data_IF_484444071970
#
_entry.id   IF_484444071970
#
_cell.length_a   1.000
_cell.length_b   1.000
_cell.length_c   1.000
_cell.angle_alpha   90.00
_cell.angle_beta   90.00
_cell.angle_gamma   90.00
#
_symmetry.space_group_name_H-M   'P 1'
#
loop_
_entity.id
_entity.type
_entity.pdbx_description
1 polymer ?
#
# COMPACT_ATOMS: atom_id res chain seq x y z
N UNK A 1 1.93 -42.15 -4.63
CA UNK A 1 1.52 -41.17 -4.78
C UNK A 1 1.71 -39.97 -4.03
N UNK A 2 3.14 -39.34 -3.79
CA UNK A 2 3.57 -38.96 -2.48
C UNK A 2 2.92 -37.68 -2.51
N UNK A 3 2.08 -37.12 -0.83
CA UNK A 3 1.47 -35.53 -1.47
C UNK A 3 2.80 -34.63 -1.22
N UNK A 4 3.05 -33.51 -1.54
CA UNK A 4 4.17 -32.96 -1.09
C UNK A 4 3.87 -32.27 0.09
N UNK A 5 5.29 -32.42 0.55
CA UNK A 5 5.40 -32.13 2.05
C UNK A 5 5.43 -30.00 1.90
N UNK A 6 4.82 -29.49 2.36
CA UNK A 6 4.63 -28.36 2.83
C UNK A 6 5.46 -27.48 3.71
N UNK A 7 6.96 -27.24 3.18
CA UNK A 7 7.76 -26.85 4.31
C UNK A 7 7.26 -25.61 5.33
N UNK A 8 6.64 -26.32 6.14
CA UNK A 8 5.64 -25.58 7.56
C UNK A 8 6.71 -24.47 7.88
N UNK A 9 8.06 -24.15 6.97
CA UNK A 9 8.74 -22.92 7.86
C UNK A 9 8.04 -21.88 7.52
N UNK A 10 7.34 -21.00 8.84
CA UNK A 10 7.01 -19.83 8.85
C UNK A 10 8.25 -19.04 8.31
N UNK A 11 7.64 -18.46 6.96
CA UNK A 11 8.83 -17.16 6.60
C UNK A 11 9.52 -16.71 7.44
N UNK A 12 10.80 -16.30 7.95
CA UNK A 12 11.42 -15.74 8.58
C UNK A 12 10.74 -13.91 8.60
N UNK A 13 10.24 -13.43 9.98
CA UNK A 13 9.97 -12.37 9.35
C UNK A 13 11.12 -10.89 9.33
N UNK A 14 11.04 -10.36 8.80
CA UNK A 14 12.45 -9.02 8.47
C UNK A 14 12.97 -8.67 9.81
N UNK A 15 14.03 -8.10 9.55
CA UNK A 15 14.56 -7.39 10.66
C UNK A 15 13.67 -6.12 10.95
N UNK A 16 13.59 -5.09 12.36
CA UNK A 16 13.28 -4.01 12.29
C UNK A 16 14.07 -3.14 11.99
N UNK A 17 15.30 -3.66 11.47
CA UNK A 17 16.13 -2.83 10.91
C UNK A 17 16.02 -2.93 9.44
N UNK A 18 15.67 -3.70 8.66
CA UNK A 18 15.14 -3.81 7.54
C UNK A 18 14.25 -3.08 6.89
N UNK A 19 13.42 -3.25 8.22
CA UNK A 19 12.04 -2.11 7.74
C UNK A 19 12.29 -1.00 7.57
N UNK A 20 13.05 -0.50 8.70
CA UNK A 20 13.28 0.82 8.82
C UNK A 20 14.05 1.38 7.51
N UNK A 21 14.80 0.66 6.97
CA UNK A 21 15.76 0.79 6.03
C UNK A 21 14.50 1.06 4.70
N UNK A 22 13.13 0.67 4.73
CA UNK A 22 12.64 0.13 4.06
C UNK A 22 11.58 1.41 4.13
N UNK A 23 11.18 1.79 5.19
CA UNK A 23 10.41 2.81 5.44
C UNK A 23 10.64 4.18 4.91
N UNK A 24 11.83 4.60 5.33
CA UNK A 24 12.86 5.46 4.98
C UNK A 24 12.94 5.91 2.73
N UNK A 25 12.86 4.19 2.19
CA UNK A 25 13.02 4.71 0.73
C UNK A 25 11.45 5.23 0.63
N UNK A 26 10.54 4.43 1.25
CA UNK A 26 8.77 4.69 1.50
C UNK A 26 9.19 6.43 1.31
N UNK A 27 9.15 6.91 2.57
CA UNK A 27 8.84 7.70 2.53
C UNK A 27 9.93 8.69 1.43
N UNK A 28 10.54 8.82 1.14
CA UNK A 28 11.81 9.60 -0.03
C UNK A 28 10.50 9.24 -1.35
N UNK A 29 10.27 8.24 -1.50
CA UNK A 29 9.21 8.39 -2.81
C UNK A 29 8.17 9.07 -2.98
N UNK A 30 7.48 8.72 -1.52
CA UNK A 30 6.54 9.19 -1.40
C UNK A 30 6.84 11.31 -1.57
N UNK A 31 7.51 11.33 -1.14
CA UNK A 31 8.59 12.80 -0.94
C UNK A 31 8.04 13.11 -2.90
N UNK A 32 8.82 12.35 -3.42
CA UNK A 32 9.38 12.47 -5.04
C UNK A 32 8.31 12.66 -5.58
N UNK A 33 7.04 11.39 -5.83
CA UNK A 33 5.75 11.66 -6.16
C UNK A 33 5.00 13.01 -5.64
N UNK A 34 4.98 13.43 -4.71
CA UNK A 34 4.36 14.83 -4.50
C UNK A 34 4.68 15.74 -5.08
N UNK A 35 6.70 15.80 -5.15
CA UNK A 35 7.17 16.82 -6.04
C UNK A 35 6.70 16.56 -7.55
N UNK A 36 6.79 15.59 -8.08
CA UNK A 36 6.40 16.02 -9.14
C UNK A 36 4.92 16.04 -9.43
N UNK A 37 3.87 15.34 -8.85
CA UNK A 37 2.79 15.77 -9.41
C UNK A 37 2.53 17.53 -9.08
N UNK A 38 3.20 17.96 -8.08
CA UNK A 38 3.19 19.69 -8.06
C UNK A 38 3.74 20.21 -9.17
N UNK A 39 5.01 19.67 -9.53
CA UNK A 39 5.81 20.10 -10.88
C UNK A 39 4.57 20.03 -11.88
N UNK A 40 4.33 19.21 -12.15
CA UNK A 40 2.65 18.74 -13.14
C UNK A 40 1.81 19.84 -13.70
N UNK A 41 1.60 20.17 -11.82
CA UNK A 41 0.60 20.76 -11.86
C UNK A 41 0.70 22.69 -11.61
N UNK A 42 1.93 22.97 -11.57
CA UNK A 42 2.29 24.38 -11.71
C UNK A 42 2.90 24.56 -13.23
N UNK A 43 1.84 25.07 -13.76
CA UNK A 43 2.02 25.39 -15.45
C UNK A 43 3.56 26.70 -15.25
N UNK A 44 4.22 26.67 -14.22
CA UNK A 44 5.60 27.27 -14.40
C UNK A 44 6.61 26.87 -13.90
N UNK A 45 7.72 26.34 -14.85
CA UNK A 45 8.74 25.18 -14.07
C UNK A 45 9.87 26.37 -13.01
N UNK A 46 9.32 28.05 -13.45
CA UNK A 46 10.27 28.08 -12.26
C UNK A 46 9.93 28.28 -10.67
N UNK A 47 8.83 27.74 -10.62
CA UNK A 47 7.78 27.71 -9.25
C UNK A 47 8.31 26.33 -8.81
N UNK A 48 8.73 25.70 -9.35
CA UNK A 48 9.19 23.83 -9.11
C UNK A 48 10.92 23.86 -7.98
N UNK A 49 11.82 25.23 -8.19
CA UNK A 49 12.75 25.06 -7.71
C UNK A 49 12.39 24.96 -6.43
N UNK A 50 13.55 23.82 -5.78
CA UNK A 50 13.80 24.08 -4.35
C UNK A 50 12.68 23.18 -3.25
N UNK A 51 12.27 22.19 -3.64
CA UNK A 51 11.58 21.04 -2.74
C UNK A 51 12.98 20.22 -2.45
N UNK A 52 14.00 20.39 -1.92
CA UNK A 52 15.45 19.58 -1.04
C UNK A 52 14.80 18.03 -0.85
N UNK A 53 14.88 17.28 -1.94
CA UNK A 53 14.53 15.67 -1.17
C UNK A 53 15.74 15.52 -0.62
N UNK A 54 15.46 15.30 0.92
CA UNK A 54 16.57 14.63 2.05
C UNK A 54 17.77 13.91 0.63
N UNK A 55 18.59 13.97 0.74
CA UNK A 55 19.39 12.76 0.28
C UNK A 55 18.86 11.77 1.24
N UNK A 56 18.97 10.08 -0.03
CA UNK A 56 18.80 8.72 0.82
C UNK A 56 20.08 8.92 1.70
N UNK A 57 19.86 8.57 3.00
CA UNK A 57 20.64 8.51 4.26
C UNK A 57 21.43 7.20 4.19
N UNK A 58 21.66 6.10 4.91
CA UNK A 58 22.03 4.99 4.70
C UNK A 58 21.47 3.89 3.90
N UNK A 59 20.66 4.80 2.71
CA UNK A 59 19.59 3.37 2.12
C UNK A 59 20.49 2.64 0.87
N UNK A 60 21.68 2.10 1.76
CA UNK A 60 22.44 1.43 0.32
C UNK A 60 21.90 0.11 -0.06
N UNK A 61 21.13 -0.46 0.91
CA UNK A 61 20.86 -1.81 1.12
C UNK A 61 19.37 -1.66 0.01
N UNK A 62 18.72 -0.90 -0.21
CA UNK A 62 17.39 -0.54 -1.06
C UNK A 62 17.29 0.70 -2.39
N UNK A 63 18.35 0.75 -2.46
CA UNK A 63 18.46 1.50 -3.79
C UNK A 63 17.69 1.55 -4.36
N UNK A 64 17.75 0.43 -5.27
CA UNK A 64 16.75 -0.37 -5.98
C UNK A 64 15.43 0.38 -5.92
N UNK A 65 14.52 0.49 -5.26
CA UNK A 65 13.57 0.40 -4.60
C UNK A 65 13.18 2.07 -4.91
N UNK A 66 14.42 2.61 -4.69
CA UNK A 66 13.74 3.99 -4.99
C UNK A 66 13.45 4.65 -6.56
N UNK A 67 12.39 4.75 -6.29
CA UNK A 67 12.01 5.82 -7.45
C UNK A 67 13.25 7.19 -7.90
N UNK A 68 13.34 6.77 -9.37
CA UNK A 68 14.51 7.92 -9.35
C UNK A 68 13.43 8.83 -10.74
N UNK A 69 14.04 10.53 -10.73
CA UNK A 69 13.91 11.39 -11.52
C UNK A 69 13.26 10.80 -13.08
N UNK A 70 14.65 10.00 -13.80
CA UNK A 70 13.80 9.55 -14.84
C UNK A 70 12.62 8.56 -14.70
N UNK A 71 12.49 7.61 -13.99
CA UNK A 71 11.19 6.88 -13.83
C UNK A 71 10.00 7.19 -13.94
N UNK A 72 10.18 8.73 -12.49
CA UNK A 72 9.16 9.81 -12.40
C UNK A 72 8.57 10.36 -14.14
N UNK A 73 9.53 11.05 -14.49
CA UNK A 73 9.32 11.31 -15.93
C UNK A 73 8.65 10.25 -16.91
N UNK A 74 9.11 9.19 -16.61
CA UNK A 74 8.16 8.16 -17.76
C UNK A 74 6.50 7.80 -17.37
N UNK A 75 6.31 8.17 -15.78
CA UNK A 75 4.94 7.47 -15.58
C UNK A 75 4.29 8.63 -16.23
N UNK A 76 2.93 8.14 -16.63
CA UNK A 76 1.69 8.66 -17.55
C UNK A 76 0.83 9.68 -16.41
N UNK A 77 0.31 10.55 -17.42
CA UNK A 77 -0.53 11.51 -15.81
C UNK A 77 -1.46 10.82 -15.05
N UNK A 78 -2.12 10.02 -16.12
CA UNK A 78 -3.21 9.37 -15.35
C UNK A 78 -3.19 8.21 -14.46
N UNK A 79 -1.61 7.70 -14.46
CA UNK A 79 -0.85 6.77 -13.45
C UNK A 79 -0.64 7.65 -12.50
N UNK A 80 -0.11 8.56 -12.53
CA UNK A 80 0.53 9.16 -11.25
C UNK A 80 -0.18 9.42 -9.72
N UNK A 81 -1.70 9.66 -10.21
CA UNK A 81 -2.66 9.54 -8.61
C UNK A 81 -2.64 7.81 -7.91
N UNK A 82 -2.61 7.28 -9.15
CA UNK A 82 -2.35 5.77 -8.23
C UNK A 82 -1.19 5.66 -8.09
N UNK A 83 -0.37 6.00 -8.64
CA UNK A 83 1.13 5.74 -7.61
C UNK A 83 1.32 6.16 -6.62
N UNK A 84 0.47 7.36 -6.25
CA UNK A 84 0.99 8.32 -5.29
C UNK A 84 0.12 7.79 -4.02
N UNK A 85 -1.19 7.55 -4.60
CA UNK A 85 -1.97 6.41 -3.23
C UNK A 85 -1.47 5.15 -2.99
N UNK A 86 -0.91 4.57 -4.11
CA UNK A 86 -0.59 3.31 -3.54
C UNK A 86 0.91 3.28 -2.35
N UNK A 87 1.64 4.49 -2.78
CA UNK A 87 3.01 4.38 -2.10
C UNK A 87 2.52 5.37 -0.61
N UNK A 88 1.52 6.17 -0.68
CA UNK A 88 0.76 6.92 0.59
C UNK A 88 0.61 5.44 1.24
N UNK A 89 -0.34 4.68 0.80
CA UNK A 89 -0.72 3.15 1.77
C UNK A 89 0.74 2.61 2.32
N UNK A 90 1.52 2.78 1.37
CA UNK A 90 2.82 1.99 2.08
C UNK A 90 3.34 2.78 3.19
N UNK A 91 2.82 3.80 3.07
CA UNK A 91 3.60 4.93 4.47
C UNK A 91 3.16 4.91 5.55
N UNK A 92 1.59 4.52 5.35
CA UNK A 92 0.83 4.76 6.10
C UNK A 92 1.09 3.06 7.53
N UNK A 93 1.61 1.95 6.58
CA UNK A 93 1.43 1.04 7.11
C UNK A 93 2.98 1.14 7.50
N UNK A 94 4.17 1.44 7.25
CA UNK A 94 4.98 1.76 7.90
C UNK A 94 4.42 2.56 9.35
N UNK A 95 4.47 3.88 9.19
CA UNK A 95 4.58 4.77 10.50
C UNK A 95 2.95 3.67 11.53
N UNK A 96 2.22 2.68 11.18
CA UNK A 96 1.50 1.72 11.96
C UNK A 96 2.54 0.63 12.74
N UNK A 97 3.58 0.15 11.91
CA UNK A 97 4.58 -0.65 12.09
C UNK A 97 5.59 0.26 13.29
N UNK A 98 5.34 1.07 13.05
CA UNK A 98 6.61 1.29 14.13
C UNK A 98 5.80 2.63 14.90
N UNK A 99 4.70 2.22 15.51
CA UNK A 99 3.87 3.15 16.27
C UNK A 99 3.45 4.91 16.83
N UNK A 100 4.09 5.11 14.95
CA UNK A 100 4.46 6.70 15.13
C UNK A 100 3.12 7.48 15.01
N UNK A 101 2.22 7.55 15.63
CA UNK A 101 0.83 8.11 15.61
C UNK A 101 0.69 9.40 15.44
N UNK A 102 0.73 10.16 14.26
CA UNK A 102 0.08 11.33 14.64
C UNK A 102 -0.61 11.65 12.97
N UNK A 103 -1.94 11.77 12.97
CA UNK A 103 -2.14 12.47 11.78
C UNK A 103 -1.83 13.74 11.72
N UNK A 104 -0.69 14.28 10.51
CA UNK A 104 -0.39 15.14 9.93
C UNK A 104 1.17 15.60 10.41
N UNK A 105 1.86 14.63 11.25
CA UNK A 105 3.08 14.62 11.98
C UNK A 105 3.78 13.72 11.06
N UNK A 106 5.05 14.75 10.63
CA UNK A 106 6.05 14.22 9.29
C UNK A 106 6.74 13.11 10.42
N UNK A 107 6.53 11.89 10.16
CA UNK A 107 7.44 10.91 11.14
C UNK A 107 9.00 10.85 10.18
N UNK A 108 9.61 11.50 11.07
CA UNK A 108 10.87 10.96 10.95
C UNK A 108 11.06 9.33 11.00
N UNK A 109 11.07 8.84 9.70
CA UNK A 109 11.31 7.48 9.87
C UNK A 109 12.87 6.98 9.86
N UNK A 110 13.58 8.30 9.13
CA UNK A 110 15.10 8.05 9.29
C UNK A 110 15.65 8.39 11.17
N UNK A 111 14.71 8.84 12.17
CA UNK A 111 15.16 8.82 13.69
C UNK A 111 13.94 7.80 14.31
N UNK A 112 13.46 6.95 13.44
CA UNK A 112 13.08 6.13 14.44
C UNK A 112 13.72 4.85 14.67
N UNK A 113 14.83 5.23 15.39
CA UNK A 113 15.66 4.28 16.06
C UNK A 113 15.30 2.99 17.51
N UNK A 114 14.29 4.59 18.11
CA UNK A 114 13.72 3.76 19.20
C UNK A 114 12.33 3.51 19.17
N UNK A 115 11.53 3.45 18.15
CA UNK A 115 10.55 3.57 18.10
C UNK A 115 10.01 1.94 17.95
N UNK A 116 9.12 1.63 18.91
CA UNK A 116 8.87 0.12 19.11
C UNK A 116 8.21 -0.38 17.58
N UNK A 117 8.74 -1.69 17.12
CA UNK A 117 8.57 -2.16 16.14
C UNK A 117 7.13 -2.89 16.40
N UNK A 118 5.63 -3.08 16.18
CA UNK A 118 5.05 -4.38 15.71
C UNK A 118 5.43 -5.63 15.66
N UNK A 119 5.19 -6.71 16.29
CA UNK A 119 5.16 -7.88 16.26
C UNK A 119 4.19 -8.90 15.55
N UNK A 120 4.42 -9.83 15.11
CA UNK A 120 3.94 -11.06 14.49
C UNK A 120 2.05 -10.80 14.46
N UNK A 121 1.61 -11.26 16.38
CA UNK A 121 0.42 -11.14 15.84
C UNK A 121 -0.23 -9.79 15.28
N UNK A 122 -0.20 -8.72 16.16
CA UNK A 122 -0.80 -7.38 15.82
C UNK A 122 -0.53 -7.63 13.81
N UNK A 123 0.68 -7.92 13.06
CA UNK A 123 0.65 -7.75 11.75
C UNK A 123 -0.25 -8.66 11.24
N UNK A 124 -0.21 -9.87 11.90
CA UNK A 124 -1.32 -11.12 11.07
C UNK A 124 -3.00 -10.49 11.49
N UNK A 125 -3.14 -9.93 12.76
CA UNK A 125 -4.71 -9.34 12.50
C UNK A 125 -4.83 -8.19 11.66
N UNK A 126 -3.92 -7.26 11.44
CA UNK A 126 -3.68 -6.30 10.58
C UNK A 126 -3.64 -6.10 9.13
N UNK A 127 -3.24 -7.58 8.81
CA UNK A 127 -3.13 -7.86 7.13
C UNK A 127 -4.56 -8.53 7.05
N UNK A 128 -5.00 -9.58 7.58
CA UNK A 128 -6.81 -9.78 7.68
C UNK A 128 -7.42 -8.75 7.81
N UNK A 129 -7.41 -7.63 9.12
CA UNK A 129 -7.74 -6.16 8.60
C UNK A 129 -8.13 -5.59 7.12
N UNK A 130 -6.92 -5.19 6.42
CA UNK A 130 -6.19 -4.71 5.18
C UNK A 130 -7.36 -5.61 4.13
N UNK A 131 -6.95 -6.97 4.12
CA UNK A 131 -7.37 -8.14 3.45
C UNK A 131 -8.86 -7.68 2.88
N UNK A 132 -9.75 -7.93 4.27
CA UNK A 132 -10.91 -7.59 4.15
C UNK A 132 -11.68 -6.56 3.45
N UNK A 133 -11.13 -5.26 3.87
CA UNK A 133 -11.46 -3.88 3.37
C UNK A 133 -10.89 -3.95 1.88
N UNK A 134 -9.86 -4.53 1.50
CA UNK A 134 -9.31 -4.28 -0.05
C UNK A 134 -10.51 -5.20 -0.88
N UNK A 135 -10.40 -6.64 -0.28
CA UNK A 135 -11.89 -7.18 -0.74
C UNK A 135 -12.87 -6.75 -0.87
N UNK A 136 -13.30 -5.74 -0.05
CA UNK A 136 -14.69 -4.97 -0.09
C UNK A 136 -14.89 -3.71 -1.37
N UNK A 137 -13.52 -3.36 -1.32
CA UNK A 137 -13.18 -2.01 -2.05
C UNK A 137 -13.66 -2.61 -3.70
N UNK A 138 -12.54 -4.12 -3.66
CA UNK A 138 -12.47 -4.19 -5.03
C UNK A 138 -14.08 -4.66 -5.65
N UNK A 139 -14.53 -5.36 -5.05
CA UNK A 139 -16.22 -6.11 -4.98
C UNK A 139 -17.18 -4.76 -5.37
N UNK A 140 -17.24 -3.80 -4.72
CA UNK A 140 -17.47 -2.23 -4.89
C UNK A 140 -17.26 -1.59 -6.01
N UNK A 141 -15.79 -1.78 -6.43
CA UNK A 141 -15.88 -2.00 -8.04
C UNK A 141 -16.16 -2.52 -9.20
N UNK A 142 -15.42 -3.97 -8.82
CA UNK A 142 -16.44 -5.05 -9.85
C UNK A 142 -17.93 -4.35 -9.81
N UNK A 143 -18.38 -4.27 -8.83
CA UNK A 143 -20.70 -4.17 -9.01
C UNK A 143 -20.83 -3.16 -9.96
N UNK A 144 -19.65 -1.81 -9.71
CA UNK A 144 -19.83 -0.82 -10.32
C UNK A 144 -19.90 -0.59 -11.77
N UNK A 145 -18.75 -1.70 -12.09
CA UNK A 145 -18.18 -1.41 -13.85
C UNK A 145 -18.57 -2.71 -14.61
N UNK A 146 -18.68 -3.79 -14.00
CA UNK A 146 -19.42 -5.11 -14.78
C UNK A 146 -20.99 -5.35 -15.40
N UNK A 147 -21.50 -4.28 -16.05
CA UNK A 147 -22.44 -4.91 -16.69
C UNK A 147 -23.03 -5.85 -16.66
N UNK A 148 -21.56 -6.93 -17.29
CA UNK A 148 -22.40 -8.13 -17.58
C UNK A 148 -22.20 -9.70 -16.67
N UNK A 149 -21.68 -9.09 -15.30
CA UNK A 149 -21.47 -9.94 -13.92
C UNK A 149 -23.43 -10.37 -13.78
N UNK A 150 -23.51 -11.25 -14.37
CA UNK A 150 -25.05 -12.16 -14.36
C UNK A 150 -25.16 -12.08 -12.97
N UNK A 151 -26.78 -11.41 -12.58
CA UNK A 151 -27.42 -11.88 -11.36
C UNK A 151 -26.69 -12.88 -10.55
N UNK A 152 -26.12 -12.80 -9.44
CA UNK A 152 -24.88 -12.98 -8.63
C UNK A 152 -25.28 -14.34 -8.08
N UNK A 153 -24.35 -15.39 -8.97
CA UNK A 153 -24.96 -17.02 -8.63
C UNK A 153 -25.29 -17.10 -6.89
N UNK A 154 -25.67 -18.04 -6.53
CA UNK A 154 -26.14 -18.25 -4.88
C UNK A 154 -24.45 -18.23 -4.53
N UNK A 155 -23.57 -18.62 -4.78
CA UNK A 155 -22.29 -18.60 -4.10
C UNK A 155 -21.70 -17.28 -4.16
N UNK A 156 -22.07 -16.29 -4.72
CA UNK A 156 -21.53 -15.29 -4.67
C UNK A 156 -22.22 -14.15 -3.82
N UNK A 157 -24.00 -14.44 -3.44
CA UNK A 157 -24.61 -13.68 -2.94
C UNK A 157 -24.62 -13.57 -1.20
N UNK A 158 -24.08 -14.77 -1.29
CA UNK A 158 -23.15 -14.93 0.48
C UNK A 158 -21.78 -13.99 0.42
N UNK A 159 -21.32 -14.07 -0.59
CA UNK A 159 -20.38 -13.42 -0.40
C UNK A 159 -20.21 -11.30 -0.47
N UNK A 160 -21.57 -11.53 -1.25
CA UNK A 160 -21.98 -10.13 -1.46
C UNK A 160 -22.69 -9.66 0.08
N UNK A 161 -22.99 -10.32 0.82
CA UNK A 161 -24.00 -10.03 2.22
C UNK A 161 -22.83 -9.63 2.72
N UNK A 162 -21.67 -11.03 2.91
CA UNK A 162 -20.80 -10.63 3.60
C UNK A 162 -19.27 -9.44 3.17
N UNK A 163 -19.50 -9.09 1.82
CA UNK A 163 -18.70 -7.40 1.52
C UNK A 163 -19.67 -6.67 2.00
N UNK A 164 -20.90 -6.52 2.29
CA UNK A 164 -21.89 -5.29 2.89
C UNK A 164 -21.47 -4.65 4.46
N UNK A 165 -20.90 -6.12 5.28
CA UNK A 165 -21.30 -6.08 6.23
C UNK A 165 -19.71 -5.28 6.97
N UNK A 166 -19.21 -5.45 6.15
CA UNK A 166 -17.44 -5.11 6.27
C UNK A 166 -17.45 -3.45 6.11
N UNK A 167 -17.60 -2.53 7.48
CA UNK A 167 -17.36 -1.50 7.12
C UNK A 167 -16.24 -0.30 6.92
N UNK A 168 -16.08 -0.16 5.56
CA UNK A 168 -14.92 -0.16 4.87
C UNK A 168 -15.50 1.67 4.24
N UNK A 169 -14.29 2.11 4.37
CA UNK A 169 -14.57 4.07 3.68
C UNK A 169 -12.98 4.23 2.99
N UNK A 170 -13.48 5.00 2.31
CA UNK A 170 -13.18 5.18 0.54
C UNK A 170 -12.71 7.07 1.10
N UNK A 171 -11.06 7.54 1.34
CA UNK A 171 -11.04 8.69 1.27
C UNK A 171 -12.10 9.48 2.36
N UNK A 172 -12.65 8.48 3.90
CA UNK A 172 -13.53 9.56 4.46
C UNK A 172 -14.77 8.97 4.16
N UNK A 173 -15.72 9.00 3.16
CA UNK A 173 -16.75 8.54 2.32
C UNK A 173 -16.91 6.89 2.60
N UNK A 174 -18.13 6.76 2.99
CA UNK A 174 -19.00 5.38 3.03
C UNK A 174 -18.82 4.51 1.71
N UNK A 175 -17.90 3.47 1.37
CA UNK A 175 -17.91 2.66 -0.05
C UNK A 175 -19.19 2.60 -0.78
N UNK A 176 -20.05 2.76 -0.08
CA UNK A 176 -21.46 2.76 -1.00
C UNK A 176 -22.06 3.61 -1.78
N UNK A 177 -21.35 4.69 -1.55
CA UNK A 177 -21.50 6.29 -1.77
C UNK A 177 -20.80 7.11 -2.34
N UNK A 178 -19.24 6.46 -2.26
CA UNK A 178 -18.49 7.36 -2.70
C UNK A 178 -18.22 7.06 -3.90
N UNK A 179 -17.80 8.24 -4.60
CA UNK A 179 -17.40 8.38 -6.52
C UNK A 179 -16.15 7.34 -6.71
N UNK A 180 -16.42 7.08 -8.16
CA UNK A 180 -15.42 5.71 -8.63
C UNK A 180 -13.71 6.05 -8.45
N UNK A 181 -13.75 7.86 -8.29
CA UNK A 181 -11.84 8.21 -8.18
C UNK A 181 -11.57 8.09 -6.53
N UNK A 182 -12.48 8.44 -5.43
CA UNK A 182 -12.25 8.02 -4.18
C UNK A 182 -12.27 6.68 -4.01
N UNK A 183 -13.15 5.61 -4.80
CA UNK A 183 -13.07 4.58 -4.50
C UNK A 183 -11.52 3.64 -5.57
N UNK A 184 -11.18 3.99 -6.48
CA UNK A 184 -10.07 3.45 -7.11
C UNK A 184 -8.41 4.36 -6.52
N UNK A 185 -8.83 5.24 -6.19
CA UNK A 185 -7.81 6.07 -4.63
C UNK A 185 -7.65 5.03 -3.67
N UNK A 186 -8.62 4.91 -3.06
CA UNK A 186 -9.14 3.78 -1.76
C UNK A 186 -8.46 2.38 -2.24
N UNK A 187 -8.56 1.87 -3.25
CA UNK A 187 -8.37 0.78 -3.78
C UNK A 187 -6.68 0.38 -3.62
N UNK A 188 -5.84 2.14 -4.54
CA UNK A 188 -4.84 1.86 -4.57
C UNK A 188 -3.90 1.96 -3.04
N UNK A 189 -4.25 2.76 -2.03
CA UNK A 189 -4.30 2.69 -1.08
C UNK A 189 -3.74 1.44 -0.16
N UNK A 190 -5.07 1.20 -0.01
CA UNK A 190 -5.02 -0.80 0.50
C UNK A 190 -3.75 -1.66 -0.19
N UNK A 191 -3.85 -1.89 -1.37
CA UNK A 191 -2.75 -2.24 -2.85
C UNK A 191 -1.37 -2.20 -1.65
N UNK A 192 -1.40 -0.61 -1.61
CA UNK A 192 0.02 -0.89 -0.90
C UNK A 192 0.36 -0.83 0.77
N UNK A 193 -0.72 -0.57 1.40
CA UNK A 193 -0.55 -0.93 2.76
C UNK A 193 -0.36 -2.65 3.09
N UNK A 194 -1.22 -3.26 1.99
CA UNK A 194 -1.06 -4.83 2.32
C UNK A 194 0.52 -5.14 1.72
N UNK A 195 1.22 -4.71 0.10
CA UNK A 195 2.24 -4.89 -0.44
C UNK A 195 2.93 -4.66 0.82
N UNK A 196 3.02 -3.64 1.46
CA UNK A 196 4.38 -3.09 2.75
C UNK A 196 4.16 -4.15 4.02
N UNK A 197 2.98 -4.74 4.27
CA UNK A 197 2.77 -5.58 5.54
C UNK A 197 2.93 -6.76 5.07
N UNK A 198 2.94 -7.40 3.96
CA UNK A 198 3.26 -8.92 3.24
C UNK A 198 4.68 -8.87 2.96
N UNK A 199 5.40 -8.15 2.53
CA UNK A 199 6.83 -8.05 2.81
C UNK A 199 7.19 -8.13 3.97
N UNK A 200 6.53 -6.96 5.19
CA UNK A 200 7.70 -6.80 6.42
C UNK A 200 7.44 -8.51 6.58
N UNK A 201 6.66 -9.18 6.34
CA UNK A 201 5.72 -11.04 7.28
C UNK A 201 7.31 -11.59 6.67
N UNK A 202 7.22 -11.76 5.45
CA UNK A 202 7.78 -12.50 4.47
C UNK A 202 9.69 -12.00 4.03
N UNK A 203 10.76 -12.47 4.72
CA UNK A 203 11.84 -12.22 4.50
C UNK A 203 12.22 -12.88 3.18
N UNK A 204 11.42 -13.61 2.27
CA UNK A 204 11.76 -14.33 1.20
C UNK A 204 11.30 -13.30 -0.08
N UNK A 205 10.11 -12.64 0.16
CA UNK A 205 9.78 -11.91 -1.20
C UNK A 205 10.68 -10.73 -0.81
N UNK A 206 10.83 -10.10 -2.84
CA UNK A 206 11.63 -8.88 -2.77
C UNK A 206 10.43 -7.57 -2.81
N UNK A 207 11.24 -6.40 -2.44
CA UNK A 207 10.42 -5.50 -2.22
C UNK A 207 9.76 -5.18 -4.39
N UNK A 208 8.56 -5.26 -4.33
CA UNK A 208 7.88 -5.01 -5.66
C UNK A 208 7.66 -5.92 -6.67
N UNK A 209 7.52 -7.34 -5.67
CA UNK A 209 7.27 -8.69 -6.50
C UNK A 209 5.50 -8.46 -6.40
N UNK A 210 4.96 -8.80 -7.84
CA UNK A 210 3.60 -8.58 -8.06
C UNK A 210 2.74 -9.34 -7.28
N UNK A 211 3.53 -10.36 -6.51
CA UNK A 211 2.90 -11.35 -5.60
C UNK A 211 2.96 -10.72 -4.36
N UNK A 212 3.59 -9.58 -4.24
CA UNK A 212 2.83 -8.80 -2.95
C UNK A 212 1.49 -7.78 -2.81
N UNK A 213 1.16 -7.84 -4.12
CA UNK A 213 -0.15 -7.13 -4.13
C UNK A 213 -1.24 -8.02 -4.87
N UNK A 214 -1.22 -8.82 -4.83
CA UNK A 214 -2.23 -10.53 -5.13
C UNK A 214 -3.56 -10.52 -4.13
N UNK A 215 -5.07 -10.04 -4.32
CA UNK A 215 -5.95 -10.20 -3.27
C UNK A 215 -6.23 -11.65 -3.90
N UNK A 216 -6.89 -12.48 -2.64
CA UNK A 216 -7.27 -13.57 -2.76
C UNK A 216 -8.74 -13.16 -2.87
N UNK A 217 -9.32 -14.40 -3.75
CA UNK A 217 -10.45 -14.45 -4.27
C UNK A 217 -11.74 -13.97 -3.22
N UNK A 218 -11.29 -14.65 -2.31
CA UNK A 218 -11.45 -15.16 -0.77
C UNK A 218 -11.84 -14.06 -0.11
N UNK A 219 -12.89 -13.64 0.98
CA UNK A 219 -12.65 -12.51 1.84
C UNK A 219 -11.85 -13.06 3.05
N UNK A 220 -11.65 -14.15 3.38
CA UNK A 220 -11.53 -15.04 4.51
C UNK A 220 -10.38 -15.94 4.42
#
# INVERSE_FOLDING_TARGET
MELPVHDDRTPATRSAEDVRAMAVVVQANLVQLKVEALRRRLIDPAAAQSVAVPPPGAVKRFREALLTPAALRGVADDDLPAALHETWGQYCTMCWLFESTGPGAIVNLAAAGDLPYRCDTPMQAKHAELHALLWRLLYEHRRRHDAAAPCEPAELAELAELARRIPARAIGSDVATCTDAELAAAICEHVGMITTLRWAVDATRVWGDPALREVDDRPF
#
